data_IF_008709389069
#
_entry.id   IF_008709389069
#
_cell.length_a   1.000
_cell.length_b   1.000
_cell.length_c   1.000
_cell.angle_alpha   90.00
_cell.angle_beta   90.00
_cell.angle_gamma   90.00
#
_symmetry.space_group_name_H-M   'P 1'
#
loop_
_entity.id
_entity.type
_entity.pdbx_description
1 polymer ?
#
# COMPACT_ATOMS: atom_id res chain seq x y z
N UNK A 1 -16.27 18.91 -24.02
CA UNK A 1 -15.06 18.12 -24.41
C UNK A 1 -14.22 17.91 -23.01
N UNK A 2 -14.62 17.14 -22.54
CA UNK A 2 -14.41 16.17 -21.43
C UNK A 2 -12.99 16.29 -21.70
N UNK A 3 -11.26 16.19 -21.08
CA UNK A 3 -10.18 15.58 -21.48
C UNK A 3 -10.48 14.46 -21.00
N UNK A 4 -10.31 12.93 -21.96
CA UNK A 4 -9.98 11.89 -21.70
C UNK A 4 -8.85 11.77 -20.68
N UNK A 5 -9.29 11.85 -19.44
CA UNK A 5 -8.35 11.19 -18.39
C UNK A 5 -8.04 9.70 -18.65
N UNK A 6 -6.84 9.75 -19.92
CA UNK A 6 -6.81 8.22 -19.92
C UNK A 6 -5.52 8.01 -18.81
N UNK A 7 -6.08 6.64 -17.67
CA UNK A 7 -5.80 6.57 -16.56
C UNK A 7 -4.75 5.30 -17.14
N UNK A 8 -3.47 5.92 -17.06
CA UNK A 8 -1.95 4.66 -17.99
C UNK A 8 -2.02 3.81 -16.53
N UNK A 9 -1.90 2.46 -16.94
CA UNK A 9 -1.65 1.25 -15.44
C UNK A 9 -0.80 1.71 -14.70
N UNK A 10 0.73 2.37 -14.65
CA UNK A 10 1.99 2.70 -14.08
C UNK A 10 1.26 4.32 -12.82
N UNK A 11 0.21 4.91 -13.72
CA UNK A 11 -0.11 6.16 -12.36
C UNK A 11 -0.88 4.90 -11.82
N UNK A 12 -2.07 4.40 -12.17
CA UNK A 12 -2.98 3.77 -11.00
C UNK A 12 -2.30 2.98 -10.08
N UNK A 13 -1.35 2.31 -10.64
CA UNK A 13 -0.88 1.30 -9.51
C UNK A 13 0.25 1.91 -8.74
N UNK A 14 1.11 3.09 -8.91
CA UNK A 14 1.65 3.94 -7.90
C UNK A 14 0.25 5.04 -7.15
N UNK A 15 -0.48 5.08 -7.63
CA UNK A 15 -1.25 5.92 -7.02
C UNK A 15 -1.87 5.23 -5.30
N UNK A 16 -2.11 3.85 -6.14
CA UNK A 16 -2.62 2.62 -5.27
C UNK A 16 -1.24 2.20 -4.24
N UNK A 17 -0.60 2.18 -4.42
CA UNK A 17 0.59 2.22 -3.86
C UNK A 17 1.16 3.30 -2.71
N UNK A 18 0.78 4.69 -3.21
CA UNK A 18 0.49 5.81 -1.98
C UNK A 18 -0.27 5.96 -1.26
N UNK A 19 -1.74 5.49 -1.98
CA UNK A 19 -2.88 5.45 -0.88
C UNK A 19 -2.69 4.31 0.09
N UNK A 20 -2.24 2.88 0.13
CA UNK A 20 -2.06 1.80 0.85
C UNK A 20 -1.17 2.18 2.00
N UNK A 21 -0.15 2.92 1.37
CA UNK A 21 1.08 3.16 2.11
C UNK A 21 0.10 4.44 3.45
N UNK A 22 -0.63 5.82 3.29
CA UNK A 22 -1.46 6.77 3.31
C UNK A 22 -2.70 5.87 4.23
N UNK A 23 -3.16 4.78 3.98
CA UNK A 23 -4.49 4.22 4.41
C UNK A 23 -3.45 3.73 5.98
N UNK A 24 -2.84 2.84 5.85
CA UNK A 24 -1.92 2.16 6.88
C UNK A 24 -1.23 2.85 8.34
N UNK A 25 -0.98 4.72 7.67
CA UNK A 25 -0.56 5.47 8.57
C UNK A 25 -1.73 6.25 9.34
N UNK A 26 -2.58 6.56 8.38
CA UNK A 26 -3.62 7.38 9.47
C UNK A 26 -4.85 6.38 9.95
N UNK A 27 -5.08 5.15 9.21
CA UNK A 27 -5.90 4.86 10.29
C UNK A 27 -5.48 4.22 11.60
N UNK A 28 -6.18 4.93 13.20
CA UNK A 28 -5.27 4.62 14.17
C UNK A 28 -5.49 3.21 15.11
N UNK A 29 -6.39 2.30 14.67
CA UNK A 29 -6.44 1.25 15.27
C UNK A 29 -5.52 -0.02 14.31
N UNK A 30 -5.83 0.08 13.05
CA UNK A 30 -5.06 -0.51 11.87
C UNK A 30 -3.19 -0.38 12.10
N UNK A 31 -2.60 1.05 12.48
CA UNK A 31 -1.33 1.23 12.47
C UNK A 31 -0.96 1.39 13.71
N UNK A 32 -1.45 0.87 14.85
CA UNK A 32 -1.51 0.67 16.49
C UNK A 32 -1.19 -1.07 16.53
N UNK A 33 -1.82 -1.85 15.35
CA UNK A 33 -1.92 -3.52 15.20
C UNK A 33 -0.43 -3.75 14.40
N UNK A 34 -0.38 -2.79 13.26
CA UNK A 34 0.53 -2.70 12.54
C UNK A 34 1.88 -2.69 13.26
N UNK A 35 2.26 -1.19 13.93
CA UNK A 35 3.37 -1.37 15.02
C UNK A 35 3.93 -2.75 15.62
N UNK A 36 2.79 -3.28 16.73
CA UNK A 36 3.02 -4.43 17.47
C UNK A 36 3.95 -5.39 16.67
N UNK A 37 3.46 -5.37 15.01
CA UNK A 37 4.32 -6.76 14.71
C UNK A 37 5.90 -7.19 14.42
N UNK A 38 6.96 -7.72 14.36
CA UNK A 38 7.84 -8.04 13.81
C UNK A 38 7.96 -7.16 12.53
N UNK A 39 9.01 -6.49 12.51
CA UNK A 39 9.72 -6.02 10.91
C UNK A 39 9.55 -6.94 10.02
N UNK A 40 9.99 -8.10 9.69
CA UNK A 40 9.99 -9.26 8.61
C UNK A 40 8.61 -9.17 8.49
N UNK A 41 7.66 -9.48 9.28
CA UNK A 41 5.88 -9.73 9.12
C UNK A 41 5.53 -8.45 7.99
N UNK A 42 5.57 -7.04 8.77
CA UNK A 42 5.27 -5.63 8.34
C UNK A 42 5.94 -5.42 6.61
N UNK A 43 7.21 -5.82 6.08
CA UNK A 43 7.22 -6.63 4.61
C UNK A 43 6.77 -7.23 4.66
N UNK A 44 7.01 -8.01 4.81
CA UNK A 44 5.92 -9.12 4.11
C UNK A 44 4.89 -8.80 3.56
N UNK A 45 3.93 -8.65 4.39
CA UNK A 45 2.36 -8.36 4.40
C UNK A 45 2.20 -7.22 3.57
N UNK A 46 3.34 -6.20 3.42
CA UNK A 46 3.03 -5.23 2.57
C UNK A 46 3.07 -5.59 0.92
N UNK A 47 4.53 -6.08 1.17
CA UNK A 47 5.21 -6.74 -0.35
C UNK A 47 3.79 -7.95 -0.74
N UNK A 48 2.92 -8.82 0.11
CA UNK A 48 2.14 -9.48 -0.49
C UNK A 48 0.81 -8.63 -0.64
N UNK A 49 0.27 -7.26 -0.43
CA UNK A 49 -0.58 -6.58 -0.66
C UNK A 49 -0.10 -5.81 -1.82
N UNK A 50 0.98 -5.51 -2.41
CA UNK A 50 1.27 -5.04 -3.27
C UNK A 50 0.80 -5.96 -4.53
N UNK A 51 1.21 -6.78 -4.60
CA UNK A 51 1.22 -8.27 -5.45
C UNK A 51 -0.47 -7.83 -5.77
N UNK A 52 -1.10 -8.28 -4.59
CA UNK A 52 -2.83 -8.13 -4.78
C UNK A 52 -3.38 -6.98 -5.74
N UNK A 53 -2.92 -6.39 -5.20
CA UNK A 53 -3.34 -4.78 -5.59
C UNK A 53 -2.62 -4.98 -7.39
N UNK A 54 -1.63 -5.18 -7.70
CA UNK A 54 -0.82 -5.32 -8.95
C UNK A 54 -1.91 -6.09 -9.96
N UNK A 55 -2.19 -7.37 -9.45
CA UNK A 55 -2.77 -8.37 -9.77
C UNK A 55 -4.35 -8.19 -10.10
N UNK A 56 -4.94 -7.35 -9.05
CA UNK A 56 -6.55 -6.63 -9.43
C UNK A 56 -6.18 -5.51 -10.35
N UNK A 57 -5.39 -4.69 -10.72
CA UNK A 57 -5.01 -3.79 -11.81
C UNK A 57 -4.93 -4.69 -13.38
N UNK A 58 -4.22 -5.43 -12.61
CA UNK A 58 -3.97 -6.23 -14.44
C UNK A 58 -4.97 -6.95 -14.49
N UNK A 59 -5.59 -8.34 -13.99
CA UNK A 59 -7.09 -8.61 -13.96
C UNK A 59 -8.78 -7.45 -15.18
N UNK A 60 -8.32 -6.57 -14.33
CA UNK A 60 -9.44 -5.20 -14.61
C UNK A 60 -8.73 -4.74 -15.66
N UNK A 61 -7.42 -4.73 -15.96
CA UNK A 61 -7.41 -4.42 -17.62
C UNK A 61 -7.69 -5.53 -18.34
N UNK A 62 -7.31 -7.03 -18.10
CA UNK A 62 -7.72 -7.82 -19.09
C UNK A 62 -9.13 -8.33 -19.04
N UNK A 63 -10.00 -7.43 -18.18
CA UNK A 63 -11.65 -7.76 -18.50
C UNK A 63 -12.23 -6.86 -19.59
N UNK A 64 -11.64 -5.77 -19.67
CA UNK A 64 -12.27 -4.78 -20.26
C UNK A 64 -12.94 -3.89 -19.62
N UNK A 65 -13.33 -4.07 -18.17
CA UNK A 65 -14.36 -3.19 -17.48
C UNK A 65 -13.91 -2.30 -17.06
N UNK A 66 -12.48 -1.90 -16.93
CA UNK A 66 -12.18 -0.54 -17.01
C UNK A 66 -11.09 -0.14 -18.36
N UNK A 67 -11.54 0.87 -19.18
CA UNK A 67 -10.83 1.17 -19.93
C UNK A 67 -8.88 1.48 -20.17
N UNK A 68 -8.70 0.84 -19.49
CA UNK A 68 -7.30 0.80 -19.60
C UNK A 68 -6.67 0.19 -20.95
N UNK A 69 -6.63 1.38 -21.76
CA UNK A 69 -6.56 0.84 -23.48
C UNK A 69 -4.60 0.24 -23.60
N UNK A 70 -3.55 0.29 -22.21
CA UNK A 70 -2.31 -0.38 -22.79
C UNK A 70 -2.54 -1.32 -22.66
N UNK A 71 -3.41 -2.62 -22.03
CA UNK A 71 -3.07 -3.95 -21.78
C UNK A 71 -3.35 -4.85 -22.64
N UNK A 72 -2.87 -5.37 -23.82
CA UNK A 72 -2.34 -6.75 -24.55
C UNK A 72 -2.16 -7.94 -23.64
N UNK A 73 -3.40 -8.77 -23.03
CA UNK A 73 -3.39 -9.64 -22.24
C UNK A 73 -3.03 -11.53 -23.05
N UNK A 74 -1.75 -11.58 -23.08
CA UNK A 74 -0.39 -12.07 -23.49
C UNK A 74 0.91 -12.28 -23.51
N UNK A 75 1.45 -12.94 -23.53
CA UNK A 75 2.85 -13.63 -23.15
C UNK A 75 3.71 -12.17 -22.55
N UNK A 76 3.63 -10.63 -23.40
CA UNK A 76 4.49 -9.78 -23.28
C UNK A 76 3.79 -9.18 -22.04
N UNK A 77 2.72 -9.49 -21.62
CA UNK A 77 2.04 -9.22 -20.36
C UNK A 77 2.70 -9.29 -18.99
N UNK A 78 3.48 -10.26 -18.60
CA UNK A 78 4.06 -11.09 -17.28
C UNK A 78 5.20 -9.92 -17.43
N UNK A 79 6.20 -9.47 -18.09
CA UNK A 79 6.79 -8.61 -17.76
C UNK A 79 6.67 -7.57 -17.54
N UNK A 80 5.73 -6.70 -18.14
CA UNK A 80 4.79 -5.60 -17.84
C UNK A 80 4.25 -5.66 -16.35
N UNK A 81 3.76 -6.75 -16.14
CA UNK A 81 3.19 -7.15 -14.66
C UNK A 81 4.22 -6.84 -13.47
N UNK A 82 5.29 -7.46 -14.04
CA UNK A 82 6.43 -7.00 -12.53
C UNK A 82 7.42 -5.83 -12.94
N UNK A 83 7.11 -5.23 -13.97
CA UNK A 83 7.55 -3.75 -13.28
C UNK A 83 6.76 -2.99 -13.33
N UNK A 84 5.17 -3.10 -13.57
CA UNK A 84 4.08 -2.30 -12.33
C UNK A 84 4.53 -2.04 -11.07
N UNK A 85 4.53 -3.72 -10.67
CA UNK A 85 4.53 -4.42 -9.42
C UNK A 85 5.70 -3.55 -9.06
N UNK A 86 6.52 -3.73 -9.00
CA UNK A 86 8.04 -2.77 -8.91
C UNK A 86 7.80 -1.50 -8.48
N UNK A 87 6.83 -0.68 -9.66
CA UNK A 87 6.33 0.67 -9.72
C UNK A 87 5.54 0.53 -8.30
N UNK A 88 4.67 0.15 -8.06
CA UNK A 88 3.93 0.22 -6.74
C UNK A 88 4.75 -0.55 -5.62
N UNK A 89 5.61 -1.04 -5.58
CA UNK A 89 6.17 -1.20 -3.98
C UNK A 89 7.46 -0.13 -3.81
N UNK A 90 8.04 0.36 -4.59
CA UNK A 90 8.43 1.45 -5.08
C UNK A 90 7.91 2.84 -4.22
N UNK A 91 6.39 3.10 -4.79
CA UNK A 91 5.56 3.86 -4.49
C UNK A 91 5.04 3.57 -3.14
N UNK A 92 4.94 2.70 -2.36
CA UNK A 92 4.32 2.23 -1.11
C UNK A 92 5.43 2.66 0.00
N UNK A 93 6.69 1.86 -0.57
CA UNK A 93 8.08 2.36 0.52
C UNK A 93 8.50 3.66 0.52
N UNK A 94 8.61 4.18 -0.48
CA UNK A 94 8.65 5.90 -0.54
C UNK A 94 7.79 6.72 0.12
N UNK A 95 6.64 6.36 0.25
CA UNK A 95 5.28 7.30 1.03
C UNK A 95 5.55 6.96 2.54
N UNK A 96 5.72 5.32 2.73
CA UNK A 96 6.07 4.90 4.30
C UNK A 96 6.79 5.73 4.98
N UNK A 97 8.02 5.89 4.19
CA UNK A 97 9.41 6.33 4.28
C UNK A 97 8.92 8.06 4.94
N UNK A 98 8.54 8.85 3.90
CA UNK A 98 7.80 10.14 4.25
C UNK A 98 7.45 10.23 5.65
N UNK A 99 6.16 9.38 5.46
CA UNK A 99 4.78 9.47 6.21
C UNK A 99 5.05 9.70 7.48
N UNK A 100 5.25 10.94 8.58
CA UNK A 100 4.93 10.59 9.95
C UNK A 100 4.64 9.86 10.50
N UNK A 101 5.20 9.50 11.69
CA UNK A 101 4.99 8.38 12.34
C UNK A 101 4.03 8.78 13.54
N UNK A 102 2.70 8.24 13.42
CA UNK A 102 1.25 8.90 14.15
C UNK A 102 1.61 8.78 15.68
N UNK A 103 1.00 9.75 15.95
CA UNK A 103 0.96 10.06 17.40
C UNK A 103 0.45 8.61 18.21
N UNK A 104 -0.47 8.07 17.98
CA UNK A 104 -0.90 6.68 18.38
C UNK A 104 -0.27 5.75 18.48
N UNK A 105 1.00 5.48 17.22
CA UNK A 105 1.91 4.67 17.47
C UNK A 105 2.94 5.05 18.23
N UNK A 106 3.24 6.42 18.63
CA UNK A 106 4.24 6.79 19.97
C UNK A 106 3.48 5.96 21.25
N UNK A 107 1.90 6.45 20.98
CA UNK A 107 1.55 6.23 22.83
C UNK A 107 1.56 4.57 23.02
N UNK A 108 1.29 4.04 21.96
CA UNK A 108 1.48 2.17 22.15
C UNK A 108 2.66 2.08 22.11
N UNK A 109 3.57 2.49 22.25
CA UNK A 109 5.29 1.97 21.82
C UNK A 109 5.61 2.94 23.38
N UNK A 110 5.21 3.75 24.08
CA UNK A 110 5.63 3.93 25.51
C UNK A 110 5.46 3.07 26.32
N UNK A 111 6.16 2.64 27.27
CA UNK A 111 6.24 2.11 28.45
C UNK A 111 4.56 2.67 29.29
N UNK A 112 3.89 1.85 29.67
CA UNK A 112 2.38 2.49 30.67
C UNK A 112 3.27 2.41 31.83
N UNK A 113 3.71 3.99 32.21
CA UNK A 113 4.46 4.25 33.61
C UNK A 113 3.22 4.11 35.13
N UNK A 114 2.79 3.01 35.16
CA UNK A 114 2.35 2.57 36.24
C UNK A 114 2.70 3.74 37.59
N UNK A 115 2.08 4.68 38.09
CA UNK A 115 2.32 5.38 39.11
C UNK A 115 2.82 4.29 40.51
N UNK A 116 3.60 4.78 41.06
CA UNK A 116 3.76 3.76 42.75
C UNK A 116 2.65 4.31 43.34
N UNK A 117 1.33 3.39 43.18
CA UNK A 117 0.01 4.05 44.28
C UNK A 117 -1.40 3.47 43.73
N UNK A 118 -1.48 3.11 42.95
CA UNK A 118 -2.41 2.09 42.13
C UNK A 118 -2.38 0.52 42.68
N UNK A 119 -2.39 0.42 44.36
CA UNK A 119 -2.46 -0.42 44.70
C UNK A 119 -4.32 -0.72 44.91
N UNK A 120 -5.44 -2.26 44.45
CA UNK A 120 -6.47 -2.64 44.38
C UNK A 120 -6.27 -3.11 45.92
#
# INVERSE_FOLDING_TARGET
MIPEISFNTEFLVMMLGIASSAFFTYVPTLNVWFANKSEEYKKLFMLILMFLITAVVFVLGCTNILIINDFTCGQKSAVYFLYVFGLSVISNQTTHKISPTPMAVKQAKLPKFTYPGEIA
#
